data_IF_149570116219
#
_entry.id   IF_149570116219
#
_cell.length_a   1.000
_cell.length_b   1.000
_cell.length_c   1.000
_cell.angle_alpha   90.00
_cell.angle_beta   90.00
_cell.angle_gamma   90.00
#
_symmetry.space_group_name_H-M   'P 1'
#
loop_
_entity.id
_entity.type
_entity.pdbx_description
1 polymer ?
#
# COMPACT_ATOMS: atom_id res chain seq x y z
N UNK A 1 18.97 19.37 4.50
CA UNK A 1 19.61 18.69 5.08
C UNK A 1 19.07 17.10 4.67
N UNK A 2 20.04 16.16 3.79
CA UNK A 2 19.24 14.94 3.31
C UNK A 2 18.64 14.09 4.42
N UNK A 3 17.62 13.75 4.22
CA UNK A 3 17.13 13.30 4.90
C UNK A 3 17.11 11.31 4.75
N UNK A 4 18.01 11.05 6.00
CA UNK A 4 18.46 9.63 6.26
C UNK A 4 17.59 8.63 6.75
N UNK A 5 17.04 7.94 6.32
CA UNK A 5 16.23 6.79 6.76
C UNK A 5 16.78 5.92 7.89
N UNK A 6 16.06 5.52 9.19
CA UNK A 6 16.35 4.54 10.08
C UNK A 6 16.80 3.37 9.41
N UNK A 7 17.77 2.59 9.85
CA UNK A 7 17.88 1.18 9.59
C UNK A 7 16.79 0.22 10.48
N UNK A 8 16.93 -0.39 9.73
CA UNK A 8 15.51 -1.71 10.64
C UNK A 8 16.28 -2.65 11.64
N UNK A 9 16.02 -2.62 12.65
CA UNK A 9 16.84 -3.32 13.68
C UNK A 9 16.47 -4.75 13.89
N UNK A 10 16.09 -5.17 12.90
CA UNK A 10 15.65 -6.89 13.21
C UNK A 10 15.80 -7.24 11.78
N UNK A 11 15.72 -8.10 11.45
CA UNK A 11 15.94 -9.23 10.09
C UNK A 11 13.99 -8.89 9.82
N UNK A 12 13.20 -9.12 10.55
CA UNK A 12 12.06 -8.93 10.12
C UNK A 12 11.53 -7.40 9.42
N UNK A 13 12.34 -6.52 10.05
CA UNK A 13 12.16 -5.19 9.27
C UNK A 13 12.64 -4.78 7.95
N UNK A 14 13.72 -5.78 8.14
CA UNK A 14 15.01 -5.71 6.66
C UNK A 14 13.87 -6.54 5.39
N UNK A 15 13.74 -7.35 5.93
CA UNK A 15 12.59 -8.26 5.12
C UNK A 15 11.30 -7.25 4.24
N UNK A 16 10.80 -6.65 5.75
CA UNK A 16 9.79 -5.63 5.22
C UNK A 16 9.80 -4.90 4.02
N UNK A 17 11.58 -3.98 4.64
CA UNK A 17 11.34 -3.15 4.37
C UNK A 17 11.67 -3.08 2.37
N UNK A 18 12.38 -4.87 2.36
CA UNK A 18 12.88 -4.84 0.98
C UNK A 18 11.48 -5.26 -0.07
N UNK A 19 10.29 -5.52 0.52
CA UNK A 19 8.76 -5.70 0.39
C UNK A 19 8.30 -4.53 -0.07
N UNK A 20 8.58 -3.81 0.50
CA UNK A 20 8.06 -2.23 0.92
C UNK A 20 8.80 -1.61 -0.79
N UNK A 21 9.97 -1.78 -0.89
CA UNK A 21 10.63 -0.92 -1.70
C UNK A 21 10.36 -1.81 -3.38
N UNK A 22 10.13 -3.52 -2.89
CA UNK A 22 9.86 -3.82 -4.59
C UNK A 22 8.20 -4.01 -4.85
N UNK A 23 7.56 -3.71 -3.55
CA UNK A 23 5.62 -2.92 -4.48
C UNK A 23 6.25 -1.99 -4.82
N UNK A 24 6.91 -0.43 -4.36
CA UNK A 24 6.89 0.72 -4.57
C UNK A 24 7.42 0.92 -5.86
N UNK A 25 8.34 -0.17 -6.30
CA UNK A 25 9.21 -0.06 -7.61
C UNK A 25 8.03 -0.51 -8.22
N UNK A 26 7.47 -2.02 -8.54
CA UNK A 26 6.09 -1.90 -9.53
C UNK A 26 4.80 -0.67 -9.61
N UNK A 27 5.10 -0.17 -8.13
CA UNK A 27 3.78 1.51 -8.53
C UNK A 27 4.75 2.51 -9.48
N UNK A 28 6.02 2.88 -8.60
CA UNK A 28 6.00 3.81 -9.74
C UNK A 28 6.77 3.50 -10.75
N UNK A 29 6.98 2.01 -10.98
CA UNK A 29 7.52 2.29 -12.70
C UNK A 29 9.25 2.19 -12.86
N UNK A 30 10.14 2.06 -11.23
CA UNK A 30 11.04 2.10 -11.33
C UNK A 30 11.87 1.17 -10.96
N UNK A 31 12.50 -0.02 -12.01
CA UNK A 31 12.94 -1.21 -10.93
C UNK A 31 14.33 -0.19 -10.01
N UNK A 32 15.19 0.34 -10.51
CA UNK A 32 16.55 0.51 -9.93
C UNK A 32 16.05 1.65 -8.90
N UNK A 33 14.82 2.41 -8.46
CA UNK A 33 14.50 3.12 -7.24
C UNK A 33 15.15 2.18 -6.20
N UNK A 34 15.92 2.88 -5.05
CA UNK A 34 16.49 2.67 -3.77
C UNK A 34 15.71 3.59 -3.11
N UNK A 35 15.90 2.55 -1.42
CA UNK A 35 15.01 3.03 -0.53
C UNK A 35 14.81 4.08 0.07
N UNK A 36 16.52 4.67 0.00
CA UNK A 36 16.91 6.06 0.25
C UNK A 36 16.05 7.15 -0.28
N UNK A 37 16.51 7.16 -1.59
CA UNK A 37 15.42 8.07 -3.04
C UNK A 37 14.11 8.20 -2.29
N UNK A 38 13.48 6.71 -2.66
CA UNK A 38 12.25 6.44 -2.17
C UNK A 38 11.54 7.49 -0.32
N UNK A 39 12.62 7.45 0.27
CA UNK A 39 12.02 8.11 1.73
C UNK A 39 12.41 9.61 1.43
N UNK A 40 13.36 10.21 0.86
CA UNK A 40 13.63 11.48 -0.01
C UNK A 40 12.51 12.07 -0.54
N UNK A 41 12.08 10.96 -1.44
CA UNK A 41 10.42 12.22 -2.47
C UNK A 41 9.71 12.19 -1.64
N UNK A 42 9.33 11.15 -0.64
CA UNK A 42 7.77 10.80 -0.10
C UNK A 42 8.09 11.59 1.19
N UNK A 43 8.61 11.05 2.00
CA UNK A 43 8.82 10.95 3.69
C UNK A 43 8.18 12.31 4.10
N UNK A 44 8.20 13.35 3.37
CA UNK A 44 7.82 15.01 4.04
C UNK A 44 6.68 15.39 3.24
N UNK A 45 6.23 14.55 2.25
CA UNK A 45 5.16 14.69 1.35
C UNK A 45 3.64 14.10 1.59
N UNK A 46 3.37 14.45 3.19
CA UNK A 46 1.56 14.19 3.10
C UNK A 46 0.70 13.35 2.05
N UNK A 47 0.31 14.12 0.63
CA UNK A 47 -0.34 14.09 0.02
C UNK A 47 0.30 12.78 -0.95
N UNK A 48 1.52 13.08 -1.40
CA UNK A 48 2.46 11.97 -2.29
C UNK A 48 2.25 10.64 -1.38
N UNK A 49 2.93 10.37 -0.34
CA UNK A 49 3.31 9.51 0.73
C UNK A 49 1.58 8.84 1.28
N UNK A 50 1.17 9.36 1.44
CA UNK A 50 -0.29 8.73 1.43
C UNK A 50 -0.80 7.46 0.41
N UNK A 51 -0.34 8.90 -0.96
CA UNK A 51 -1.35 7.79 -2.60
C UNK A 51 0.14 6.85 -2.66
N UNK A 52 0.99 7.12 -2.29
CA UNK A 52 2.24 5.77 -2.63
C UNK A 52 1.69 4.90 -1.61
N UNK A 53 1.47 4.85 -0.18
CA UNK A 53 0.53 3.79 0.58
C UNK A 53 -0.55 3.13 0.31
N UNK A 54 -1.40 3.87 0.05
CA UNK A 54 -2.64 3.60 -0.46
C UNK A 54 -2.37 2.18 -1.64
N UNK A 55 -1.21 2.97 -3.10
CA UNK A 55 -0.89 1.91 -4.30
C UNK A 55 0.12 0.84 -3.94
N UNK A 56 1.12 0.90 -3.01
CA UNK A 56 1.48 -0.23 -2.54
C UNK A 56 0.83 -1.17 -1.93
N UNK A 57 -0.18 -0.70 -1.10
CA UNK A 57 -1.32 -1.63 -0.10
C UNK A 57 -2.32 -2.20 -0.74
N UNK A 58 -2.81 -1.77 -2.32
CA UNK A 58 -3.66 -2.27 -3.65
C UNK A 58 -2.47 -3.15 -4.15
N UNK A 59 -1.31 -2.82 -4.72
CA UNK A 59 -0.06 -3.91 -5.30
C UNK A 59 0.11 -5.06 -4.28
N UNK A 60 -0.03 -5.25 -3.03
CA UNK A 60 0.29 -5.50 -2.34
C UNK A 60 -0.86 -6.75 -2.09
N UNK A 61 -2.50 -6.37 -1.79
CA UNK A 61 -3.53 -7.43 -1.79
C UNK A 61 -3.98 -7.54 -3.02
N UNK A 62 -3.69 -7.41 -4.34
CA UNK A 62 -3.88 -7.41 -5.61
C UNK A 62 -2.86 -8.99 -5.77
N UNK A 63 -1.95 -9.15 -5.40
CA UNK A 63 -0.98 -9.90 -5.36
C UNK A 63 -0.80 -11.14 -4.63
N UNK A 64 -2.14 -11.23 -3.90
CA UNK A 64 -2.35 -12.49 -2.95
C UNK A 64 -1.78 -12.38 -1.45
N UNK A 65 -0.92 -11.14 -1.23
CA UNK A 65 -0.81 -11.13 0.28
C UNK A 65 -1.83 -10.73 1.13
N UNK A 66 -2.13 -11.15 2.28
CA UNK A 66 -3.14 -11.08 3.37
C UNK A 66 -2.91 -9.89 3.62
N UNK A 67 -3.75 -9.09 4.56
CA UNK A 67 -4.31 -7.97 5.33
C UNK A 67 -2.75 -7.62 6.60
N UNK A 68 -2.94 -8.72 6.83
CA UNK A 68 -1.68 -8.82 8.02
C UNK A 68 -0.57 -8.28 7.53
N UNK A 69 0.50 -8.89 6.14
CA UNK A 69 1.13 -9.19 5.86
C UNK A 69 1.34 -7.62 5.05
N UNK A 70 0.84 -7.22 4.42
CA UNK A 70 0.62 -5.92 3.61
C UNK A 70 0.74 -4.46 4.98
N UNK A 71 0.44 -4.69 5.86
CA UNK A 71 -0.15 -3.98 6.84
C UNK A 71 1.44 -4.24 7.86
N UNK A 72 2.25 -5.36 7.59
CA UNK A 72 3.75 -5.38 7.91
C UNK A 72 4.45 -4.94 7.29
N UNK A 73 4.31 -4.65 5.88
CA UNK A 73 5.19 -3.99 4.66
C UNK A 73 4.77 -2.34 5.26
N UNK A 74 3.49 -2.04 5.36
CA UNK A 74 3.23 -0.12 4.95
C UNK A 74 4.10 -0.11 6.95
N UNK A 75 4.59 -0.68 7.62
CA UNK A 75 5.25 -0.16 8.91
C UNK A 75 6.91 0.06 8.16
N UNK A 76 7.12 0.24 7.50
CA UNK A 76 8.67 0.25 6.62
C UNK A 76 8.04 1.47 5.59
N UNK A 77 7.07 2.13 5.10
CA UNK A 77 6.70 2.96 4.27
C UNK A 77 7.69 4.45 4.66
N UNK A 78 8.14 5.03 3.51
CA UNK A 78 8.51 6.33 4.13
C UNK A 78 8.01 7.34 5.16
N UNK A 79 6.84 7.39 4.89
CA UNK A 79 6.08 7.99 5.97
C UNK A 79 6.03 8.01 6.87
N UNK A 80 5.88 6.63 7.40
CA UNK A 80 5.82 6.17 9.12
C UNK A 80 7.17 6.15 9.78
N UNK A 81 7.94 5.89 8.86
CA UNK A 81 9.15 5.88 9.25
C UNK A 81 9.81 7.15 9.49
N UNK A 82 9.74 8.33 8.64
CA UNK A 82 9.79 9.68 9.22
C UNK A 82 9.04 10.77 10.30
N UNK A 83 7.80 10.13 10.55
CA UNK A 83 6.92 10.22 11.65
C UNK A 83 7.23 10.13 12.95
N UNK A 84 7.66 8.55 12.76
CA UNK A 84 7.76 7.70 14.05
C UNK A 84 9.32 8.17 14.71
N UNK A 85 9.96 8.33 13.67
CA UNK A 85 11.51 8.21 13.96
C UNK A 85 12.18 9.93 13.79
N UNK A 86 11.51 10.72 12.79
CA UNK A 86 12.05 12.24 12.96
C UNK A 86 10.95 12.99 13.59
N UNK A 87 10.01 13.30 13.35
CA UNK A 87 8.87 13.99 13.98
C UNK A 87 8.42 13.26 15.20
N UNK A 88 9.26 12.23 15.70
CA UNK A 88 8.70 11.38 17.11
C UNK A 88 7.48 10.90 17.80
N UNK A 89 6.04 11.35 16.75
CA UNK A 89 4.70 10.96 16.79
C UNK A 89 5.05 9.35 17.16
N UNK A 90 4.29 9.11 18.04
CA UNK A 90 3.95 7.71 18.95
C UNK A 90 3.84 6.45 18.12
N UNK A 91 4.15 5.21 18.42
CA UNK A 91 4.10 4.48 17.01
C UNK A 91 2.38 3.72 16.69
N UNK A 92 1.83 3.72 18.39
CA UNK A 92 0.58 3.26 18.64
C UNK A 92 -0.24 4.42 17.38
N UNK A 93 -0.61 5.23 17.22
CA UNK A 93 -1.43 6.13 16.15
C UNK A 93 -0.98 5.82 14.53
N UNK A 94 0.33 5.68 14.35
CA UNK A 94 0.83 5.11 12.97
C UNK A 94 0.63 3.91 12.68
N UNK A 95 0.47 3.05 13.80
CA UNK A 95 0.09 1.45 13.63
C UNK A 95 -1.10 1.67 13.21
N UNK A 96 -2.04 2.18 13.58
CA UNK A 96 -3.51 2.61 13.37
C UNK A 96 -3.80 3.17 11.91
N UNK A 97 -3.33 4.43 11.29
CA UNK A 97 -2.87 5.37 10.20
C UNK A 97 -2.78 3.27 9.08
N UNK A 98 -1.85 2.82 9.14
CA UNK A 98 -1.33 1.82 8.47
C UNK A 98 -2.35 0.53 8.15
N UNK A 99 -3.44 0.29 9.46
CA UNK A 99 -4.29 -0.64 9.43
C UNK A 99 -5.90 0.10 8.72
N UNK A 100 -5.88 1.36 8.75
CA UNK A 100 -6.82 2.01 8.53
C UNK A 100 -6.52 2.18 6.68
N UNK A 101 -5.58 2.40 6.66
CA UNK A 101 -5.06 2.47 4.69
C UNK A 101 -5.28 1.02 3.93
N UNK A 102 -4.52 0.18 4.94
CA UNK A 102 -4.83 -1.48 4.43
C UNK A 102 -6.10 -1.60 4.53
N UNK A 103 -6.90 -1.42 5.22
CA UNK A 103 -8.95 -1.72 5.10
C UNK A 103 -9.47 -1.21 4.46
N UNK A 104 -9.25 0.37 4.76
CA UNK A 104 -9.86 1.06 3.05
C UNK A 104 -9.63 0.41 1.68
N UNK A 105 -8.36 0.16 1.83
CA UNK A 105 -8.01 -0.45 -0.07
C UNK A 105 -8.55 -1.67 -0.18
N UNK A 106 -8.24 -2.60 0.81
CA UNK A 106 -9.24 -3.87 1.16
C UNK A 106 -10.63 -3.74 0.42
N UNK A 107 -11.68 -2.69 0.89
CA UNK A 107 -12.85 -2.75 0.89
C UNK A 107 -13.23 -2.21 -0.48
N UNK A 108 -12.01 -1.79 -1.03
CA UNK A 108 -12.12 -1.26 -2.48
C UNK A 108 -11.91 -2.34 -3.39
N UNK A 109 -10.41 -3.43 -2.77
CA UNK A 109 -10.96 -4.56 -3.96
C UNK A 109 -11.78 -5.04 -3.75
N UNK A 110 -12.57 -5.94 -2.45
CA UNK A 110 -13.34 -6.43 -2.94
C UNK A 110 -14.78 -5.84 -3.11
N UNK A 111 -14.61 -4.68 -3.50
CA UNK A 111 -16.25 -3.70 -4.13
C UNK A 111 -15.84 -3.82 -5.75
N UNK A 112 -14.42 -3.50 -5.97
CA UNK A 112 -14.42 -3.91 -7.30
C UNK A 112 -14.54 -5.39 -8.02
N UNK A 113 -14.14 -6.14 -7.15
CA UNK A 113 -14.70 -7.96 -6.79
C UNK A 113 -16.31 -8.19 -7.33
N UNK A 114 -16.81 -7.39 -6.66
CA UNK A 114 -18.45 -7.82 -6.51
C UNK A 114 -19.20 -7.14 -7.43
N UNK A 115 -18.39 -6.52 -7.89
CA UNK A 115 -19.01 -5.68 -8.99
C UNK A 115 -18.46 -6.22 -10.48
N UNK A 116 -17.47 -6.58 -10.90
CA UNK A 116 -17.10 -7.51 -11.92
C UNK A 116 -17.79 -9.02 -12.06
N UNK A 117 -18.55 -9.54 -10.93
CA UNK A 117 -18.87 -10.96 -11.18
C UNK A 117 -21.07 -10.60 -10.75
N UNK A 118 -21.17 -10.02 -11.73
CA UNK A 118 -22.48 -9.54 -12.20
C UNK A 118 -22.65 -10.52 -13.11
N UNK A 119 -23.53 -12.16 -13.03
CA UNK A 119 -24.03 -12.61 -14.00
C UNK A 119 -24.48 -11.59 -15.07
N UNK A 120 -24.30 -11.46 -16.52
CA UNK A 120 -25.27 -11.23 -17.35
C UNK A 120 -26.56 -12.09 -17.41
N UNK A 121 -27.48 -11.38 -16.79
CA UNK A 121 -28.38 -12.26 -17.23
C UNK A 121 -29.49 -12.05 -18.67
N UNK A 122 -28.95 -12.31 -19.71
CA UNK A 122 -29.70 -12.38 -21.13
C UNK A 122 -30.97 -12.27 -20.69
N UNK A 123 -31.44 -11.42 -21.06
CA UNK A 123 -32.94 -11.23 -21.17
C UNK A 123 -33.48 -12.16 -22.49
N UNK A 124 -34.08 -13.00 -22.47
CA UNK A 124 -34.25 -13.74 -23.31
C UNK A 124 -35.37 -12.83 -23.88
N UNK A 125 -35.37 -11.79 -24.82
CA UNK A 125 -36.75 -11.14 -25.17
C UNK A 125 -37.39 -12.39 -26.24
N UNK A 126 -38.17 -12.54 -26.02
CA UNK A 126 -39.34 -13.38 -26.26
C UNK A 126 -39.69 -12.12 -27.52
N UNK A 127 -39.78 -12.83 -28.54
CA UNK A 127 -40.20 -12.28 -30.07
C UNK A 127 -41.15 -13.59 -30.14
N UNK A 128 -42.27 -13.51 -29.86
CA UNK A 128 -43.51 -13.78 -30.13
C UNK A 128 -43.71 -13.28 -31.35
N UNK A 129 -43.99 -13.27 -32.79
CA UNK A 129 -44.39 -12.24 -33.91
C UNK A 129 -45.21 -13.44 -34.86
N UNK A 130 -46.21 -12.88 -34.72
CA UNK A 130 -47.68 -14.16 -35.06
C UNK A 130 -47.01 -13.85 -36.69
#
# INVERSE_FOLDING_TARGET
MALTPKEPASERGVVARQQYLDLARRVIGDPNLEYGVLYQRFAENDWAAIKLDEAVALKGLTSGHSPKVVSGILHQSPYLQYHVHQNKVPLPPMSQYVRSTVMKVLQQVEKAKSLGTKPIKSRKADLEID
#
